data_IF_150402947715
#
_entry.id   IF_150402947715
#
_cell.length_a   1.000
_cell.length_b   1.000
_cell.length_c   1.000
_cell.angle_alpha   90.00
_cell.angle_beta   90.00
_cell.angle_gamma   90.00
#
_symmetry.space_group_name_H-M   'P 1'
#
loop_
_entity.id
_entity.type
_entity.pdbx_description
1 polymer ?
#
# COMPACT_ATOMS: atom_id res chain seq x y z
N UNK A 1 -4.91 -11.87 20.51
CA UNK A 1 -3.69 -11.26 20.33
C UNK A 1 -2.99 -11.19 18.65
N UNK A 2 -3.69 -12.29 17.92
CA UNK A 2 -3.32 -12.65 16.71
C UNK A 2 -3.79 -11.47 15.53
N UNK A 3 -5.09 -11.30 15.99
CA UNK A 3 -5.80 -10.65 15.05
C UNK A 3 -5.25 -8.55 14.96
N UNK A 4 -4.77 -8.27 16.54
CA UNK A 4 -4.32 -7.12 16.68
C UNK A 4 -3.29 -6.96 15.57
N UNK A 5 -1.82 -7.80 16.25
CA UNK A 5 -0.90 -8.14 15.11
C UNK A 5 -1.00 -7.72 13.48
N UNK A 6 -1.50 -8.40 12.93
CA UNK A 6 -2.55 -8.75 11.40
C UNK A 6 -2.54 -7.11 11.31
N UNK A 7 -3.82 -6.69 12.25
CA UNK A 7 -4.09 -5.39 11.63
C UNK A 7 -2.63 -4.50 11.68
N UNK A 8 -2.21 -4.24 12.96
CA UNK A 8 -1.18 -3.66 12.90
C UNK A 8 -0.20 -3.40 11.72
N UNK A 9 0.41 -4.63 10.93
CA UNK A 9 1.43 -4.75 10.01
C UNK A 9 1.26 -3.78 8.82
N UNK A 10 -0.26 -3.79 8.60
CA UNK A 10 -0.66 -3.14 7.71
C UNK A 10 -0.52 -1.67 7.11
N UNK A 11 -0.33 -1.58 8.29
CA UNK A 11 0.25 0.53 8.47
C UNK A 11 2.12 0.32 7.86
N UNK A 12 2.77 -0.87 8.54
CA UNK A 12 4.23 -1.05 7.74
C UNK A 12 3.57 -1.04 6.06
N UNK A 13 3.14 -1.52 5.78
CA UNK A 13 2.65 -1.44 3.22
C UNK A 13 2.35 -0.14 3.29
N UNK A 14 2.26 1.11 4.00
CA UNK A 14 1.29 2.23 3.76
C UNK A 14 2.63 3.33 3.85
N UNK A 15 3.74 3.08 5.08
CA UNK A 15 4.66 3.16 5.42
C UNK A 15 5.91 2.85 3.91
N UNK A 16 5.77 2.09 3.81
CA UNK A 16 6.80 1.73 2.56
C UNK A 16 6.63 2.35 1.85
N UNK A 17 5.11 2.17 1.04
CA UNK A 17 4.63 3.05 -0.51
C UNK A 17 5.15 4.37 -0.13
N UNK A 18 5.17 4.99 0.99
CA UNK A 18 5.22 6.72 1.43
C UNK A 18 7.12 6.52 0.87
N UNK A 19 7.46 6.22 2.00
CA UNK A 19 9.08 6.48 1.33
C UNK A 19 9.77 6.02 0.01
N UNK A 20 9.16 4.66 -0.71
CA UNK A 20 9.61 4.75 -2.31
C UNK A 20 8.92 5.48 -3.02
N UNK A 21 7.98 5.97 -2.87
CA UNK A 21 7.63 7.20 -3.44
C UNK A 21 8.10 8.62 -3.09
N UNK A 22 8.51 8.70 -1.97
CA UNK A 22 9.64 10.34 -1.44
C UNK A 22 10.81 9.97 -2.02
N UNK A 23 11.49 8.90 -2.43
CA UNK A 23 13.19 8.73 -3.06
C UNK A 23 12.79 8.63 -4.61
N UNK A 24 11.82 8.92 -5.00
CA UNK A 24 11.22 8.85 -6.63
C UNK A 24 11.38 10.39 -7.18
N UNK A 25 11.20 11.34 -6.35
CA UNK A 25 10.80 12.51 -6.50
C UNK A 25 11.81 13.48 -6.70
N UNK A 26 12.55 13.92 -7.85
CA UNK A 26 13.45 14.65 -8.34
C UNK A 26 13.05 16.32 -8.43
N UNK A 27 13.90 17.03 -7.84
CA UNK A 27 13.83 18.22 -7.74
C UNK A 27 14.18 18.77 -9.71
N UNK A 28 13.32 20.18 -9.57
CA UNK A 28 13.60 20.49 -10.97
C UNK A 28 14.93 21.13 -11.15
N UNK A 29 16.01 20.39 -12.14
CA UNK A 29 17.05 20.94 -12.15
C UNK A 29 17.12 22.30 -13.31
N UNK A 30 17.69 23.30 -12.59
CA UNK A 30 17.69 24.54 -13.40
C UNK A 30 17.07 26.32 -12.69
N UNK A 31 17.97 26.63 -12.15
CA UNK A 31 18.00 28.07 -11.72
C UNK A 31 19.50 28.59 -12.10
N UNK A 32 18.88 29.97 -13.02
CA UNK A 32 20.01 30.68 -13.54
C UNK A 32 19.22 31.09 -14.80
N UNK A 33 20.21 31.01 -15.87
CA UNK A 33 20.51 30.98 -17.35
C UNK A 33 20.15 30.28 -18.21
N UNK A 34 19.22 28.68 -18.21
CA UNK A 34 18.83 27.50 -18.62
C UNK A 34 17.51 27.40 -18.43
N UNK A 35 16.31 26.93 -19.47
CA UNK A 35 15.48 26.83 -19.35
C UNK A 35 15.17 25.75 -17.99
N UNK A 36 14.30 26.33 -17.08
CA UNK A 36 13.70 25.20 -15.86
C UNK A 36 12.88 23.91 -16.69
N UNK A 37 14.07 22.60 -16.50
CA UNK A 37 13.56 21.82 -17.13
C UNK A 37 12.60 21.02 -16.26
N UNK A 38 11.35 20.43 -16.33
CA UNK A 38 10.86 19.39 -15.07
C UNK A 38 11.28 18.41 -15.76
N UNK A 39 11.98 17.74 -14.70
CA UNK A 39 12.45 16.51 -14.29
C UNK A 39 10.94 15.54 -14.01
N UNK A 40 9.86 16.10 -13.41
CA UNK A 40 8.87 15.83 -12.55
C UNK A 40 7.73 15.30 -13.62
N UNK A 41 7.33 14.92 -14.78
CA UNK A 41 5.81 14.78 -15.49
C UNK A 41 4.48 14.51 -15.04
N UNK A 42 3.71 15.66 -15.01
CA UNK A 42 2.21 15.50 -14.76
C UNK A 42 1.94 13.36 -14.99
N UNK A 43 2.26 12.66 -15.81
CA UNK A 43 2.10 11.55 -16.07
C UNK A 43 2.36 10.54 -14.30
N UNK A 44 4.00 11.25 -14.22
CA UNK A 44 4.55 10.42 -12.91
C UNK A 44 3.64 11.10 -11.84
N UNK A 45 3.57 11.87 -11.61
CA UNK A 45 2.64 12.67 -10.65
C UNK A 45 1.60 12.09 -10.52
N UNK A 46 0.40 11.93 -11.23
CA UNK A 46 -0.20 10.61 -11.33
C UNK A 46 -0.33 9.10 -10.97
N UNK A 47 0.87 9.21 -11.47
CA UNK A 47 1.28 7.30 -11.04
C UNK A 47 1.75 7.34 -10.07
N UNK A 48 2.28 8.50 -8.81
CA UNK A 48 2.73 7.93 -7.97
C UNK A 48 1.61 8.46 -6.77
N UNK A 49 0.51 9.18 -6.99
CA UNK A 49 -0.54 9.47 -6.27
C UNK A 49 -1.50 8.27 -6.74
N UNK A 50 -1.90 7.47 -7.88
CA UNK A 50 -2.44 6.55 -8.11
C UNK A 50 -2.14 5.13 -7.25
N UNK A 51 -0.83 4.86 -6.79
CA UNK A 51 0.50 3.96 -6.16
C UNK A 51 -0.12 4.08 -4.90
N UNK A 52 0.05 5.38 -4.38
CA UNK A 52 -0.55 5.63 -2.52
C UNK A 52 -2.07 4.89 -2.62
N UNK A 53 -2.89 5.59 -3.58
CA UNK A 53 -4.48 5.48 -3.47
C UNK A 53 -4.96 3.82 -3.19
N UNK A 54 -4.06 3.13 -4.52
CA UNK A 54 -4.05 1.22 -4.96
C UNK A 54 -3.64 1.07 -3.34
N UNK A 55 -2.07 1.45 -3.23
CA UNK A 55 -1.91 0.55 -1.62
C UNK A 55 -2.66 0.70 -0.58
N UNK A 56 -2.94 2.07 -0.22
CA UNK A 56 -3.72 2.77 0.47
C UNK A 56 -5.25 2.15 1.10
N UNK A 57 -5.90 2.34 -0.46
CA UNK A 57 -7.78 1.86 -0.52
C UNK A 57 -7.79 0.54 -0.02
N UNK A 58 -6.63 -0.54 -0.33
CA UNK A 58 -6.54 -1.92 -0.38
C UNK A 58 -6.13 -2.62 0.88
N UNK A 59 -5.23 -2.10 1.38
CA UNK A 59 -4.66 -2.08 2.85
C UNK A 59 -6.13 -1.87 3.52
N UNK A 60 -6.55 -0.85 3.59
CA UNK A 60 -8.10 -0.22 4.92
C UNK A 60 -8.95 -1.58 4.29
N UNK A 61 -9.22 -2.11 3.24
CA UNK A 61 -10.74 -2.98 3.00
C UNK A 61 -9.77 -3.80 3.61
N UNK A 62 -8.56 -4.58 3.65
CA UNK A 62 -8.00 -5.89 4.52
C UNK A 62 -8.04 -5.57 5.71
N UNK A 63 -7.87 -4.45 6.59
CA UNK A 63 -8.02 -4.13 7.99
C UNK A 63 -9.10 -4.20 8.26
N UNK A 64 -10.17 -3.60 7.50
CA UNK A 64 -11.82 -4.07 7.58
C UNK A 64 -12.00 -5.76 7.98
N UNK A 65 -11.78 -6.46 7.05
CA UNK A 65 -11.92 -7.73 7.13
C UNK A 65 -11.09 -8.26 8.21
N UNK A 66 -9.59 -7.99 8.48
CA UNK A 66 -9.19 -8.61 9.75
C UNK A 66 -9.91 -8.15 11.18
N UNK A 67 -10.49 -6.73 11.24
CA UNK A 67 -11.34 -6.41 12.51
C UNK A 67 -12.22 -7.58 12.63
N UNK A 68 -13.58 -7.49 11.53
CA UNK A 68 -14.41 -7.90 11.73
C UNK A 68 -14.31 -9.74 11.86
N UNK A 69 -13.21 -10.47 11.33
CA UNK A 69 -13.27 -11.82 10.90
C UNK A 69 -12.50 -12.01 12.69
N UNK A 70 -12.14 -10.67 13.15
CA UNK A 70 -11.19 -11.25 14.11
C UNK A 70 -12.10 -11.18 15.22
N UNK A 71 -13.41 -10.06 15.68
CA UNK A 71 -14.27 -9.89 16.44
C UNK A 71 -15.49 -11.31 16.49
N UNK A 72 -15.81 -11.67 14.97
CA UNK A 72 -16.42 -12.96 15.29
C UNK A 72 -15.79 -14.01 16.08
N UNK A 73 -14.45 -14.10 14.89
CA UNK A 73 -13.27 -15.19 15.34
C UNK A 73 -12.94 -15.49 17.13
N UNK A 74 -12.57 -14.42 17.59
CA UNK A 74 -12.39 -14.66 19.22
C UNK A 74 -14.06 -15.02 19.90
N UNK A 75 -14.89 -14.54 19.65
CA UNK A 75 -16.43 -15.06 20.23
C UNK A 75 -16.34 -16.23 19.89
N UNK A 76 -16.34 -16.55 18.57
CA UNK A 76 -16.45 -17.94 17.95
C UNK A 76 -15.36 -19.43 19.17
N UNK A 77 -13.90 -18.82 19.04
CA UNK A 77 -13.15 -19.33 19.39
C UNK A 77 -13.20 -20.07 21.03
N UNK A 78 -13.67 -18.56 21.59
CA UNK A 78 -13.98 -18.63 22.54
C UNK A 78 -15.16 -19.84 23.23
N UNK A 79 -16.22 -20.45 22.26
CA UNK A 79 -17.49 -21.49 22.71
C UNK A 79 -16.81 -22.77 22.42
N UNK A 80 -16.06 -22.51 21.39
CA UNK A 80 -15.21 -23.78 20.86
C UNK A 80 -13.36 -23.36 20.52
N UNK A 81 -13.19 -24.54 21.74
CA UNK A 81 -11.78 -23.30 20.88
C UNK A 81 -11.00 -24.44 19.73
N UNK A 82 -11.82 -25.37 19.08
CA UNK A 82 -10.91 -26.02 17.72
C UNK A 82 -11.49 -25.13 16.75
N UNK A 83 -11.76 -24.51 16.82
CA UNK A 83 -12.30 -23.23 15.82
C UNK A 83 -11.20 -22.49 15.35
N UNK A 84 -10.05 -22.08 16.28
CA UNK A 84 -9.26 -21.41 16.55
C UNK A 84 -8.53 -21.40 14.83
N UNK A 85 -8.27 -22.67 14.34
CA UNK A 85 -7.55 -22.90 13.04
C UNK A 85 -7.91 -22.19 12.08
N UNK A 86 -9.19 -22.53 12.21
CA UNK A 86 -10.47 -21.89 10.91
C UNK A 86 -10.19 -20.01 11.09
N UNK A 87 -10.22 -19.77 12.28
CA UNK A 87 -10.03 -17.89 12.38
C UNK A 87 -8.82 -17.48 11.73
N UNK A 88 -7.49 -18.24 12.02
CA UNK A 88 -6.53 -18.03 11.34
C UNK A 88 -6.11 -18.26 10.02
N UNK A 89 -6.98 -19.05 9.24
CA UNK A 89 -7.10 -19.26 8.01
C UNK A 89 -7.45 -18.30 7.56
N UNK A 90 -8.67 -17.68 7.96
CA UNK A 90 -9.24 -16.59 7.50
C UNK A 90 -8.87 -15.44 7.15
N UNK A 91 -8.22 -15.32 8.49
CA UNK A 91 -7.31 -14.45 8.68
C UNK A 91 -5.76 -13.88 7.78
N UNK A 92 -5.20 -14.73 7.19
CA UNK A 92 -4.21 -15.10 6.32
C UNK A 92 -4.69 -14.45 5.25
N UNK A 93 -5.64 -15.28 4.89
CA UNK A 93 -6.35 -15.00 3.45
C UNK A 93 -6.61 -13.54 3.06
N UNK A 94 -7.62 -12.44 4.55
CA UNK A 94 -7.83 -11.57 4.38
C UNK A 94 -6.17 -10.56 3.99
N UNK A 95 -5.38 -10.92 4.61
CA UNK A 95 -3.75 -10.52 4.93
C UNK A 95 -3.27 -10.35 3.18
N UNK A 96 -3.72 -11.26 2.57
CA UNK A 96 -3.33 -11.72 1.37
C UNK A 96 -3.67 -10.28 0.50
N UNK A 97 -4.97 -9.81 0.70
CA UNK A 97 -5.39 -8.36 0.23
C UNK A 97 -4.65 -7.05 0.22
N UNK A 98 -3.86 -7.15 1.49
CA UNK A 98 -2.95 -6.07 1.73
C UNK A 98 -2.10 -6.17 0.94
N UNK A 99 -1.43 -7.43 0.83
CA UNK A 99 0.16 -7.67 -0.18
C UNK A 99 -0.39 -7.49 -1.65
N UNK A 100 -1.15 -7.96 -1.94
CA UNK A 100 -1.75 -7.55 -3.37
C UNK A 100 -1.69 -5.50 -4.27
N UNK A 101 -2.11 -5.45 -2.94
CA UNK A 101 -2.57 -4.17 -3.06
C UNK A 101 -0.97 -3.27 -3.35
N UNK A 102 -0.03 -3.85 -2.26
CA UNK A 102 1.67 -3.60 -2.29
C UNK A 102 1.95 -3.77 -3.13
N UNK A 103 1.68 -4.80 -3.97
CA UNK A 103 2.15 -5.22 -5.23
C UNK A 103 1.87 -4.06 -6.41
N UNK A 104 0.59 -3.89 -6.34
CA UNK A 104 0.07 -3.43 -7.24
C UNK A 104 0.61 -1.47 -7.21
N UNK A 105 0.70 -1.68 -6.10
CA UNK A 105 1.16 0.02 -5.61
C UNK A 105 2.59 0.12 -6.51
N UNK A 106 3.52 -0.46 -6.24
CA UNK A 106 5.14 -0.82 -6.15
C UNK A 106 5.60 -0.83 -7.79
N UNK A 107 4.91 -1.77 -8.07
CA UNK A 107 4.86 -1.51 -9.68
C UNK A 107 4.40 -0.27 -10.69
N UNK A 108 3.36 0.45 -10.23
CA UNK A 108 2.71 1.43 -10.48
C UNK A 108 3.89 2.84 -10.52
N UNK A 109 4.12 2.45 -9.09
CA UNK A 109 5.37 3.50 -8.94
C UNK A 109 6.91 3.32 -9.43
N UNK A 110 7.17 1.88 -10.15
CA UNK A 110 8.13 1.98 -11.04
C UNK A 110 8.03 2.52 -12.47
N UNK A 111 6.64 2.84 -12.75
CA UNK A 111 6.54 2.84 -14.51
C UNK A 111 6.54 4.22 -14.83
N UNK A 112 6.49 5.36 -14.20
CA UNK A 112 6.71 6.65 -13.56
C UNK A 112 7.50 7.63 -15.05
N UNK A 113 8.68 6.62 -15.29
CA UNK A 113 10.08 7.14 -15.94
C UNK A 113 9.27 7.52 -17.36
N UNK A 114 8.14 8.44 -18.05
CA UNK A 114 8.20 8.92 -19.57
C UNK A 114 8.79 10.54 -19.63
N UNK A 115 10.02 9.91 -20.28
CA UNK A 115 11.02 11.21 -20.44
C UNK A 115 10.73 11.98 -21.16
N UNK A 116 11.20 13.49 -20.77
CA UNK A 116 10.33 14.54 -21.19
C UNK A 116 11.19 15.17 -22.70
N UNK A 117 9.78 15.06 -23.97
CA UNK A 117 10.72 15.70 -25.22
C UNK A 117 11.34 17.03 -25.04
N UNK A 118 12.08 16.91 -25.44
CA UNK A 118 12.93 18.19 -25.49
C UNK A 118 12.31 18.72 -26.91
N UNK A 119 11.06 19.66 -27.12
CA UNK A 119 11.13 20.19 -27.83
C UNK A 119 12.15 21.47 -28.59
#
# INVERSE_FOLDING_TARGET
IIPVVMAGVIGIYGFIIAVVVGTKIKEPVGGGSQPVTPQYTLFSAFGHLGSGLTGGLSGLAAGMAIGIVGDAGVRATAQQPKLFVGMILILIFAEALGLYGLIVALIMSSSGGGACPSA
#
